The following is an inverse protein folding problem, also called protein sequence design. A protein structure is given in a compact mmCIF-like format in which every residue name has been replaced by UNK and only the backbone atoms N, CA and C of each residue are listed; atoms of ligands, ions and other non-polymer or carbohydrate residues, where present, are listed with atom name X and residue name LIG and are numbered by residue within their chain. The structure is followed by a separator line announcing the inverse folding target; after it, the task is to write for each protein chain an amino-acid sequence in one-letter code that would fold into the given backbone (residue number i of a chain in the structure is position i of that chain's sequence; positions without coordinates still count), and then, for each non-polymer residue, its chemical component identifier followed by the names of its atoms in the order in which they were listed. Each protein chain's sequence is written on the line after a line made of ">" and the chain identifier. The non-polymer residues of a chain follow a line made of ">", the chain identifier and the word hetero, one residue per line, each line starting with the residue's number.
data_IF_224528700335
#
_entry.id   IF_224528700335
#
_cell.length_a   1.000
_cell.length_b   1.000
_cell.length_c   1.000
_cell.angle_alpha   90.00
_cell.angle_beta   90.00
_cell.angle_gamma   90.00
#
_symmetry.space_group_name_H-M   'P 1'
#
loop_
_entity.id
_entity.type
_entity.pdbx_description
1 polymer ?
#
# COMPACT_ATOMS: atom_id res chain seq x y z
N UNK A 1 -12.83 -4.48 5.37
CA UNK A 1 -11.88 -5.31 4.45
C UNK A 1 -11.22 -4.05 3.74
N UNK A 2 -9.47 -3.97 3.30
CA UNK A 2 -9.37 -3.39 2.24
C UNK A 2 -9.84 -3.24 0.91
N UNK A 3 -9.98 -4.20 0.62
CA UNK A 3 -10.25 -4.26 -0.61
C UNK A 3 -11.64 -3.87 -1.08
N UNK A 4 -12.70 -3.87 0.13
CA UNK A 4 -13.85 -3.52 -0.30
C UNK A 4 -13.93 -1.62 0.03
N UNK A 5 -13.24 -1.35 0.83
CA UNK A 5 -12.78 0.24 0.65
C UNK A 5 -12.74 0.52 -0.72
N UNK A 6 -11.30 -0.06 -1.17
CA UNK A 6 -11.09 0.34 -2.46
C UNK A 6 -11.77 -0.07 -4.19
N UNK A 7 -12.32 -1.19 -3.72
CA UNK A 7 -13.57 -1.12 -4.85
C UNK A 7 -14.67 -0.09 -5.17
N UNK A 8 -15.48 0.68 -3.55
CA UNK A 8 -16.05 1.55 -3.36
C UNK A 8 -15.41 2.97 -3.54
N UNK A 9 -13.96 3.19 -3.78
CA UNK A 9 -13.85 4.43 -4.22
C UNK A 9 -13.08 4.70 -5.11
N UNK A 10 -13.10 4.27 -6.13
CA UNK A 10 -12.59 4.13 -7.79
C UNK A 10 -11.63 5.21 -8.91
N UNK A 11 -12.19 6.53 -7.62
CA UNK A 11 -11.45 7.68 -8.16
C UNK A 11 -9.79 8.02 -7.34
N UNK A 12 -9.76 6.36 -6.54
CA UNK A 12 -8.66 6.23 -5.42
C UNK A 12 -8.64 7.09 -3.84
N UNK A 13 -7.66 6.74 -3.45
CA UNK A 13 -7.68 7.46 -2.21
C UNK A 13 -6.01 8.07 -1.94
N UNK A 14 -6.33 9.51 -1.50
CA UNK A 14 -4.96 10.11 -1.26
C UNK A 14 -4.21 10.21 0.27
N UNK A 15 -3.20 10.06 0.36
CA UNK A 15 -2.34 10.16 2.01
C UNK A 15 -1.67 11.37 2.01
N UNK A 16 -3.81 12.01 2.66
CA UNK A 16 -3.34 13.38 3.32
C UNK A 16 -2.94 13.51 4.45
N UNK A 17 -1.68 14.05 5.04
CA UNK A 17 -1.20 13.99 6.38
C UNK A 17 -2.06 13.98 7.47
N UNK A 18 -1.65 13.36 8.39
CA UNK A 18 -2.19 12.77 9.79
C UNK A 18 -3.31 11.74 9.83
N UNK A 19 -4.04 12.02 8.95
CA UNK A 19 -5.39 11.00 8.19
C UNK A 19 -5.44 9.76 8.00
N UNK A 20 -4.43 9.12 7.32
CA UNK A 20 -4.37 7.84 6.30
C UNK A 20 -5.85 7.93 5.78
N UNK A 21 -5.07 7.75 4.58
CA UNK A 21 -6.03 7.92 3.25
C UNK A 21 -7.58 8.02 2.46
N UNK A 22 -7.39 9.13 2.29
CA UNK A 22 -8.87 9.94 2.61
C UNK A 22 -9.45 9.91 0.41
N UNK A 23 -10.19 9.41 0.70
CA UNK A 23 -10.98 9.70 -0.84
C UNK A 23 -10.44 11.22 -1.87
N UNK A 24 -10.67 10.80 -2.74
CA UNK A 24 -9.84 12.15 -3.84
C UNK A 24 -10.61 13.35 -3.66
N UNK A 25 -11.73 13.21 -3.19
CA UNK A 25 -13.29 14.27 -3.56
C UNK A 25 -13.58 14.64 -2.26
N UNK A 26 -12.84 14.39 -1.15
CA UNK A 26 -13.20 14.36 0.23
C UNK A 26 -12.95 15.40 0.62
N UNK A 27 -13.51 16.04 1.66
CA UNK A 27 -12.94 16.91 2.70
C UNK A 27 -12.59 16.65 4.33
N UNK A 28 -12.90 15.20 4.22
CA UNK A 28 -13.10 14.66 5.48
C UNK A 28 -12.05 14.49 6.76
N UNK A 29 -11.86 14.70 7.49
CA UNK A 29 -11.18 15.24 8.96
C UNK A 29 -10.17 13.44 8.66
N UNK A 30 -11.32 12.38 9.38
CA UNK A 30 -10.41 11.02 9.10
C UNK A 30 -10.91 10.45 8.40
N UNK A 31 -9.13 9.73 7.52
CA UNK A 31 -9.44 8.33 6.68
C UNK A 31 -9.81 7.55 6.59
N UNK A 32 -10.80 6.58 5.71
CA UNK A 32 -11.53 5.70 5.99
C UNK A 32 -10.16 4.44 6.47
N UNK A 33 -9.36 4.20 5.99
CA UNK A 33 -7.92 3.38 6.61
C UNK A 33 -8.08 2.87 7.95
N UNK A 34 -8.02 4.42 8.78
CA UNK A 34 -8.10 4.59 10.35
C UNK A 34 -8.90 3.83 10.89
N UNK A 35 -10.13 4.21 10.40
CA UNK A 35 -11.31 3.09 10.43
C UNK A 35 -11.37 1.53 10.14
N UNK A 36 -10.47 1.17 9.17
CA UNK A 36 -10.62 -0.01 8.98
C UNK A 36 -9.10 -1.11 10.39
N UNK A 37 -8.27 0.10 10.72
CA UNK A 37 -7.27 -0.31 11.53
C UNK A 37 -8.21 -0.57 12.94
N UNK A 38 -8.84 0.27 13.30
CA UNK A 38 -9.58 0.16 14.47
C UNK A 38 -10.40 -0.81 14.98
N UNK A 39 -10.48 -1.45 13.38
CA UNK A 39 -11.50 -3.30 13.54
C UNK A 39 -10.67 -4.16 13.27
N UNK A 40 -9.23 -4.28 13.59
CA UNK A 40 -8.47 -5.08 13.29
C UNK A 40 -8.13 -5.43 15.00
N UNK A 41 -8.24 -6.76 15.20
CA UNK A 41 -7.77 -7.10 16.56
C UNK A 41 -7.51 -8.52 16.42
N UNK A 42 -6.86 -9.30 15.38
CA UNK A 42 -5.87 -9.95 15.34
C UNK A 42 -5.05 -9.60 14.42
N UNK A 43 -3.59 -9.63 15.49
CA UNK A 43 -2.67 -8.98 14.80
C UNK A 43 -1.15 -10.72 14.68
N UNK A 44 -0.48 -10.63 13.54
CA UNK A 44 0.50 -11.70 14.01
C UNK A 44 1.74 -11.25 13.45
N UNK A 45 2.62 -11.71 13.84
CA UNK A 45 4.26 -11.27 14.26
C UNK A 45 4.88 -11.80 13.02
N UNK A 46 5.52 -11.47 11.78
CA UNK A 46 5.87 -12.09 11.32
C UNK A 46 7.77 -12.31 11.41
N UNK A 47 8.29 -13.06 11.92
CA UNK A 47 9.46 -13.37 12.04
C UNK A 47 10.17 -14.68 11.02
N UNK A 48 11.54 -14.28 10.97
CA UNK A 48 12.22 -14.89 10.00
C UNK A 48 13.94 -14.85 10.13
N UNK A 49 14.15 -16.10 9.62
CA UNK A 49 15.92 -15.82 9.04
C UNK A 49 16.66 -15.17 8.30
N UNK A 50 17.97 -15.15 8.09
CA UNK A 50 18.25 -14.60 6.80
C UNK A 50 18.11 -15.42 5.86
N UNK A 51 18.17 -15.09 4.77
CA UNK A 51 17.48 -15.48 3.19
C UNK A 51 16.32 -15.57 3.08
N UNK A 52 15.30 -15.68 3.97
CA UNK A 52 13.57 -16.15 3.87
C UNK A 52 13.20 -14.60 3.11
N UNK A 53 12.11 -15.28 2.75
CA UNK A 53 11.19 -14.14 1.65
C UNK A 53 9.92 -14.19 1.90
N UNK A 54 9.29 -13.05 2.34
CA UNK A 54 7.77 -13.05 2.48
C UNK A 54 7.16 -12.51 1.43
N UNK A 55 6.26 -13.10 1.10
CA UNK A 55 5.18 -12.25 -0.06
C UNK A 55 4.08 -12.05 0.69
N UNK A 56 3.53 -11.23 0.50
CA UNK A 56 2.23 -10.65 1.24
C UNK A 56 1.31 -10.17 0.19
N UNK A 57 -0.15 -10.32 0.34
CA UNK A 57 -1.26 -9.59 -0.39
C UNK A 57 -0.92 -8.39 -0.59
N UNK A 58 -1.07 -7.48 -1.94
CA UNK A 58 -0.99 -6.07 -1.86
C UNK A 58 -2.10 -5.30 -1.00
N UNK A 59 -3.01 -5.92 -0.90
CA UNK A 59 -3.65 -5.28 0.21
C UNK A 59 -3.94 -5.72 1.39
N UNK A 60 -3.49 -6.22 2.27
CA UNK A 60 -3.18 -6.75 3.91
C UNK A 60 -2.68 -5.60 4.29
N UNK A 61 -3.35 -5.39 5.10
CA UNK A 61 -2.78 -4.58 5.88
C UNK A 61 -1.80 -4.91 6.86
N UNK A 62 -0.76 -4.44 7.38
CA UNK A 62 0.95 -4.71 7.49
C UNK A 62 1.03 -3.41 8.19
N UNK A 63 2.26 -3.25 9.06
CA UNK A 63 3.07 -2.36 10.17
C UNK A 63 4.26 -2.86 10.78
N UNK A 64 5.39 -1.98 10.36
CA UNK A 64 6.86 -2.51 11.20
C UNK A 64 6.69 -2.56 12.65
N UNK A 65 7.17 -3.63 12.94
CA UNK A 65 7.04 -4.06 14.63
C UNK A 65 8.24 -2.86 15.35
N UNK A 66 7.85 -2.47 16.23
CA UNK A 66 9.08 -2.07 17.25
C UNK A 66 9.87 -2.60 17.62
N UNK A 67 10.90 -1.96 17.74
CA UNK A 67 12.25 -2.88 17.66
C UNK A 67 12.59 -2.26 19.04
N UNK A 68 12.27 -3.80 20.10
CA UNK A 68 12.31 -3.23 21.45
C UNK A 68 13.98 -3.46 22.22
N UNK A 69 14.63 -4.59 21.30
CA UNK A 69 16.04 -5.11 21.77
C UNK A 69 16.60 -4.35 21.04
N UNK A 70 16.64 -3.03 20.36
CA UNK A 70 17.55 -2.34 19.64
C UNK A 70 18.77 -2.70 18.62
N UNK A 71 18.49 -4.03 18.53
CA UNK A 71 19.44 -4.93 17.15
C UNK A 71 19.25 -4.60 16.09
N UNK A 72 19.90 -4.04 15.02
CA UNK A 72 19.69 -3.68 13.75
C UNK A 72 18.72 -5.01 13.07
N UNK A 73 17.83 -4.91 12.55
CA UNK A 73 16.83 -5.77 11.82
C UNK A 73 16.97 -5.08 10.28
N UNK A 74 17.65 -5.58 9.43
CA UNK A 74 17.92 -5.27 8.11
C UNK A 74 16.86 -6.33 6.98
N UNK A 75 16.18 -5.65 6.62
CA UNK A 75 14.55 -6.22 5.39
C UNK A 75 14.31 -5.54 4.74
N UNK A 76 14.86 -5.92 2.83
CA UNK A 76 14.93 -4.95 1.86
C UNK A 76 13.35 -5.30 1.64
N UNK A 77 12.60 -4.32 1.42
CA UNK A 77 11.53 -4.28 0.32
C UNK A 77 11.49 -3.84 -0.87
N UNK A 78 11.50 -4.36 -1.75
CA UNK A 78 11.99 -4.41 -3.15
C UNK A 78 10.72 -4.10 -3.89
N UNK A 79 10.14 -3.19 -4.21
CA UNK A 79 9.00 -2.19 -4.81
C UNK A 79 8.35 -3.10 -5.48
N UNK A 80 7.35 -3.29 -6.06
CA UNK A 80 6.60 -4.29 -7.40
C UNK A 80 5.51 -3.16 -7.93
N UNK A 81 6.12 -2.53 -8.86
CA UNK A 81 5.04 -1.82 -9.29
C UNK A 81 4.14 -3.13 -10.83
N UNK A 82 3.05 -2.59 -10.26
CA UNK A 82 1.67 -3.21 -11.54
C UNK A 82 1.97 -2.27 -12.80
N UNK A 83 2.54 -3.35 -13.58
CA UNK A 83 2.60 -3.07 -15.47
C UNK A 83 1.28 -2.61 -15.97
N UNK A 84 -0.10 -2.86 -15.57
CA UNK A 84 -1.29 -2.79 -15.77
C UNK A 84 -2.30 -2.75 -14.52
N UNK A 85 -3.39 -2.20 -14.30
CA UNK A 85 -3.97 -2.16 -13.50
C UNK A 85 -4.73 -3.97 -13.46
N UNK A 86 -5.31 -4.48 -11.71
CA UNK A 86 -6.10 -5.36 -11.88
C UNK A 86 -7.42 -5.77 -13.11
N UNK A 87 -7.34 -6.28 -13.76
CA UNK A 87 -8.67 -6.62 -14.50
C UNK A 87 -9.11 -7.82 -13.66
N UNK A 88 -10.45 -7.32 -12.98
CA UNK A 88 -11.26 -8.42 -12.27
C UNK A 88 -12.51 -8.86 -13.14
N UNK A 89 -12.58 -8.84 -14.14
CA UNK A 89 -13.85 -9.20 -14.64
C UNK A 89 -13.42 -9.91 -16.12
N UNK A 90 -12.87 -11.33 -16.16
CA UNK A 90 -11.93 -11.90 -16.52
C UNK A 90 -13.21 -13.02 -17.65
N UNK A 91 -13.63 -13.68 -18.47
CA UNK A 91 -14.41 -14.32 -19.14
C UNK A 91 -13.90 -16.09 -18.39
N UNK A 92 -12.79 -16.45 -18.86
CA UNK A 92 -12.32 -17.43 -17.78
C UNK A 92 -11.41 -16.79 -16.92
N UNK A 93 -12.14 -17.88 -15.64
CA UNK A 93 -11.91 -17.80 -14.03
C UNK A 93 -10.51 -18.16 -13.92
N UNK A 94 -9.38 -19.26 -14.78
CA UNK A 94 -8.49 -19.39 -14.59
C UNK A 94 -7.55 -19.04 -15.54
N UNK A 95 -7.79 -17.55 -15.93
CA UNK A 95 -6.85 -16.34 -16.29
C UNK A 95 -6.77 -15.56 -14.89
N UNK A 96 -7.25 -15.39 -13.81
CA UNK A 96 -6.98 -15.07 -12.84
C UNK A 96 -5.89 -15.24 -12.06
N UNK A 97 -4.84 -14.47 -11.59
CA UNK A 97 -3.55 -15.00 -10.86
C UNK A 97 -4.48 -14.78 -9.58
N UNK A 98 -3.54 -15.40 -8.52
CA UNK A 98 -3.67 -15.88 -7.03
C UNK A 98 -4.24 -14.83 -6.47
N UNK A 99 -3.34 -13.38 -6.78
CA UNK A 99 -3.73 -12.12 -6.22
C UNK A 99 -4.98 -11.72 -6.76
N UNK A 100 -5.79 -11.74 -7.62
CA UNK A 100 -6.88 -11.64 -8.22
C UNK A 100 -8.02 -12.73 -7.24
N UNK A 101 -7.57 -13.57 -7.51
CA UNK A 101 -8.47 -14.82 -6.73
C UNK A 101 -9.18 -14.25 -5.44
N UNK A 102 -7.81 -13.92 -4.45
CA UNK A 102 -7.50 -13.96 -3.20
C UNK A 102 -8.41 -12.55 -3.25
N UNK A 103 -8.48 -11.40 -4.14
CA UNK A 103 -9.51 -9.94 -3.45
C UNK A 103 -10.78 -10.53 -3.91
N UNK A 104 -10.97 -10.79 -5.06
CA UNK A 104 -12.55 -11.70 -5.58
C UNK A 104 -13.29 -12.35 -4.00
N UNK A 105 -12.34 -13.26 -4.05
CA UNK A 105 -12.95 -14.27 -2.51
C UNK A 105 -13.29 -13.15 -1.37
N UNK A 106 -12.25 -12.26 -1.17
CA UNK A 106 -11.99 -11.51 -0.13
C UNK A 106 -13.79 -10.14 -0.08
N UNK A 107 -13.92 -9.91 -1.43
CA UNK A 107 -15.50 -9.16 -1.97
C UNK A 107 -16.26 -10.02 -1.20
N UNK A 108 -15.85 -11.46 -1.75
CA UNK A 108 -17.31 -12.21 -2.01
C UNK A 108 -17.90 -12.37 -3.24
N UNK A 109 -17.28 -11.76 -4.19
CA UNK A 109 -17.89 -11.98 -5.87
C UNK A 109 -16.58 -12.78 -6.39
N UNK A 110 -17.85 -13.39 -7.94
CA UNK A 110 -16.91 -13.99 -8.68
C UNK A 110 -16.24 -13.63 -9.72
N UNK A 111 -16.62 -12.48 -9.70
CA UNK A 111 -15.99 -11.23 -10.72
C UNK A 111 -16.66 -10.11 -10.37
N UNK A 112 -15.90 -8.85 -11.37
CA UNK A 112 -15.89 -7.29 -10.45
C UNK A 112 -15.88 -6.50 -12.09
N UNK A 113 -16.68 -5.81 -12.46
CA UNK A 113 -16.22 -4.49 -13.33
C UNK A 113 -15.80 -3.57 -13.12
N UNK A 114 -14.77 -3.18 -12.44
CA UNK A 114 -13.97 -2.48 -11.85
C UNK A 114 -13.28 -1.63 -12.93
N UNK A 115 -13.83 -0.71 -12.57
CA UNK A 115 -13.71 1.33 -13.60
C UNK A 115 -12.79 2.00 -12.93
N UNK A 116 -11.26 2.38 -13.10
CA UNK A 116 -10.73 3.91 -12.18
C UNK A 116 -11.57 4.63 -13.49
N UNK A 117 -11.86 6.00 -11.82
CA UNK A 117 -12.61 6.92 -12.39
C UNK A 117 -11.80 8.53 -12.34
N UNK A 118 -10.42 8.15 -11.70
CA UNK A 118 -8.91 9.41 -11.81
C UNK A 118 -8.98 9.29 -12.56
N UNK A 119 -7.21 10.03 -13.20
CA UNK A 119 -6.21 9.94 -13.35
C UNK A 119 -4.83 9.61 -12.57
N UNK A 120 -4.15 8.77 -12.60
CA UNK A 120 -3.23 8.00 -11.58
C UNK A 120 -1.83 9.50 -11.08
N UNK A 121 -2.00 10.17 -9.96
CA UNK A 121 -1.14 10.83 -9.58
C UNK A 121 0.01 10.10 -9.22
N UNK A 122 1.38 10.95 -9.55
CA UNK A 122 2.93 10.15 -8.88
C UNK A 122 2.53 11.58 -7.50
N UNK A 123 2.64 10.91 -6.13
CA UNK A 123 2.66 11.64 -5.21
C UNK A 123 4.13 11.21 -4.65
N UNK A 124 4.84 12.48 -4.77
CA UNK A 124 6.09 12.26 -4.36
C UNK A 124 5.95 12.87 -2.38
N UNK A 125 6.31 11.68 -1.74
CA UNK A 125 6.59 11.86 -0.34
C UNK A 125 7.16 13.19 0.25
N UNK A 126 7.38 14.00 1.24
CA UNK A 126 8.00 15.10 1.70
C UNK A 126 9.57 14.45 2.48
N UNK A 127 9.31 13.18 2.95
CA UNK A 127 10.67 12.48 3.50
C UNK A 127 11.59 12.47 1.42
N UNK A 128 11.45 12.44 0.29
CA UNK A 128 12.10 12.44 -0.69
C UNK A 128 12.82 13.76 -1.10
N UNK A 129 12.05 14.76 -0.91
CA UNK A 129 12.39 16.46 -1.40
C UNK A 129 13.38 16.62 0.01
N UNK A 130 13.21 16.47 1.42
CA UNK A 130 14.57 16.55 2.30
C UNK A 130 15.59 15.76 2.08
N UNK A 131 15.85 14.74 1.61
CA UNK A 131 16.53 13.67 1.10
C UNK A 131 17.47 14.37 0.29
N UNK A 132 16.93 14.62 -1.09
CA UNK A 132 17.38 15.58 -2.32
C UNK A 132 18.13 16.97 -1.46
N UNK A 133 17.57 17.18 -1.16
CA UNK A 133 18.32 18.38 -0.19
C UNK A 133 19.36 18.41 0.79
N UNK A 134 19.29 17.50 1.51
CA UNK A 134 20.26 17.03 2.02
C UNK A 134 21.57 16.64 1.27
N UNK A 135 21.38 15.92 0.17
CA UNK A 135 22.47 15.51 -0.85
C UNK A 135 23.13 16.35 -1.00
N UNK A 136 22.27 17.61 -1.89
CA UNK A 136 22.75 18.67 -2.07
C UNK A 136 23.25 19.84 -1.77
N UNK A 137 23.38 19.90 -0.58
CA UNK A 137 24.39 20.40 0.77
C UNK A 137 25.26 19.96 0.79
N UNK A 138 25.27 18.27 0.93
CA UNK A 138 26.46 17.69 1.17
C UNK A 138 27.98 17.81 -0.43
N UNK A 139 26.72 17.63 -1.30
CA UNK A 139 27.75 17.91 -2.45
C UNK A 139 27.93 19.45 -2.44
N UNK A 140 28.11 20.49 -2.26
CA UNK A 140 28.24 21.84 -2.19
C UNK A 140 29.27 21.83 -1.31
N UNK A 141 29.23 21.14 0.25
CA UNK A 141 30.59 21.20 1.31
C UNK A 141 31.56 20.60 0.41
N UNK A 142 31.60 19.47 -0.03
CA UNK A 142 32.56 18.64 -0.85
C UNK A 142 33.19 18.97 -2.13
N UNK A 143 32.87 20.13 -2.55
CA UNK A 143 33.36 21.08 -3.75
C UNK A 143 33.78 22.78 -3.01
N UNK A 144 34.33 22.48 -1.36
CA UNK A 144 34.82 23.90 -1.30
C UNK A 144 35.93 23.21 -0.10
#
# INVERSE_FOLDING_TARGET
>A
MIAKLLAAHPEGLLPILNLCMTPSNSTLLVGPIFMLYKKCHQFVELTGEIGDVVLLHPLMLHSASKNHLRIPRIITNPPVALKEPFNFNRENSEDYSLVKKKTLKALGVDQLDYRITAERRQIVPERVRIHQNKRRGSLQNLLH
#
